data_IF_385476792396
#
_entry.id   IF_385476792396
#
_cell.length_a   1.000
_cell.length_b   1.000
_cell.length_c   1.000
_cell.angle_alpha   90.00
_cell.angle_beta   90.00
_cell.angle_gamma   90.00
#
_symmetry.space_group_name_H-M   'P 1'
#
loop_
_entity.id
_entity.type
_entity.pdbx_description
1 polymer ?
#
# COMPACT_ATOMS: atom_id res chain seq x y z
N UNK A 1 -8.06 -25.40 16.26
CA UNK A 1 -8.22 -25.28 14.64
C UNK A 1 -7.42 -25.84 13.79
N UNK A 2 -7.40 -26.85 13.32
CA UNK A 2 -6.49 -27.39 12.51
C UNK A 2 -5.36 -26.34 11.19
N UNK A 3 -4.68 -26.16 11.38
CA UNK A 3 -3.99 -25.48 9.95
C UNK A 3 -4.26 -25.88 9.11
N UNK A 4 -5.17 -25.13 8.36
CA UNK A 4 -5.35 -25.65 7.04
C UNK A 4 -4.15 -26.19 5.74
N UNK A 5 -4.00 -27.33 4.98
CA UNK A 5 -2.84 -27.78 4.43
C UNK A 5 -2.51 -26.86 3.65
N UNK A 6 -2.27 -26.00 3.23
CA UNK A 6 -1.19 -25.49 1.63
C UNK A 6 -1.06 -26.17 0.82
N UNK A 7 -1.59 -26.62 0.30
CA UNK A 7 -1.14 -27.64 -1.34
C UNK A 7 -2.45 -27.33 -2.32
N UNK A 8 -1.22 -26.89 -3.38
CA UNK A 8 -2.51 -26.79 -4.59
C UNK A 8 -2.98 -28.02 -5.34
N UNK A 9 -4.12 -28.11 -5.73
CA UNK A 9 -4.52 -28.81 -6.44
C UNK A 9 -5.50 -28.49 -7.63
N UNK A 10 -6.06 -29.16 -8.97
CA UNK A 10 -6.43 -28.34 -9.57
C UNK A 10 -7.83 -27.90 -9.26
N UNK A 11 -8.66 -28.84 -7.66
CA UNK A 11 -9.64 -28.58 -7.45
C UNK A 11 -9.86 -27.42 -6.63
N UNK A 12 -8.82 -27.09 -6.12
CA UNK A 12 -8.30 -25.81 -5.24
C UNK A 12 -8.48 -24.76 -5.87
N UNK A 13 -7.72 -24.56 -7.35
CA UNK A 13 -7.79 -23.65 -8.01
C UNK A 13 -9.10 -23.01 -8.90
N UNK A 14 -10.01 -24.67 -8.83
CA UNK A 14 -11.47 -23.81 -9.65
C UNK A 14 -12.05 -23.82 -8.66
N UNK A 15 -12.18 -23.61 -7.07
CA UNK A 15 -12.86 -23.13 -5.93
C UNK A 15 -12.39 -21.70 -5.82
N UNK A 16 -11.14 -21.26 -6.06
CA UNK A 16 -10.64 -20.08 -6.16
C UNK A 16 -11.22 -19.37 -7.55
N UNK A 17 -11.49 -20.15 -8.64
CA UNK A 17 -11.44 -19.20 -9.72
C UNK A 17 -13.38 -18.71 -9.21
N UNK A 18 -14.22 -20.11 -8.48
CA UNK A 18 -15.41 -19.75 -8.74
C UNK A 18 -15.64 -19.05 -7.16
N UNK A 19 -14.40 -18.32 -6.63
CA UNK A 19 -15.12 -17.50 -5.21
C UNK A 19 -14.87 -16.26 -5.91
N UNK A 20 -14.68 -15.99 -7.34
CA UNK A 20 -13.87 -14.89 -8.13
C UNK A 20 -12.53 -14.29 -8.04
N UNK A 21 -11.78 -15.04 -7.10
CA UNK A 21 -10.58 -14.38 -6.64
C UNK A 21 -9.76 -13.94 -8.10
N UNK A 22 -9.18 -12.79 -8.22
CA UNK A 22 -8.46 -12.23 -8.86
C UNK A 22 -9.07 -10.98 -10.23
N UNK A 23 -10.82 -10.94 -9.58
CA UNK A 23 -11.46 -10.06 -10.48
C UNK A 23 -11.71 -9.38 -9.39
N UNK A 24 -12.69 -8.63 -9.36
CA UNK A 24 -12.90 -7.47 -9.17
C UNK A 24 -12.09 -6.12 -9.11
N UNK A 25 -12.50 -4.68 -8.82
CA UNK A 25 -11.41 -3.49 -8.72
C UNK A 25 -11.90 -2.93 -6.90
N UNK A 26 -10.72 -2.29 -6.83
CA UNK A 26 -11.12 -1.63 -5.59
C UNK A 26 -11.35 -2.27 -3.94
N UNK A 27 -13.01 -2.17 -3.57
CA UNK A 27 -13.47 -2.86 -3.00
C UNK A 27 -13.95 -4.31 -2.90
N UNK A 28 -14.02 -4.92 -4.50
CA UNK A 28 -14.59 -5.86 -4.99
C UNK A 28 -13.61 -6.76 -5.20
N UNK A 29 -12.40 -6.33 -5.74
CA UNK A 29 -10.72 -6.91 -5.68
C UNK A 29 -10.72 -8.08 -4.30
N UNK A 30 -10.90 -9.47 -4.82
CA UNK A 30 -10.68 -10.30 -4.25
C UNK A 30 -9.00 -10.92 -4.44
N UNK A 31 -8.16 -11.06 -3.74
CA UNK A 31 -6.80 -11.37 -3.94
C UNK A 31 -6.65 -13.02 -4.06
N UNK A 32 -5.84 -13.27 -4.91
CA UNK A 32 -5.49 -15.10 -5.28
C UNK A 32 -5.09 -15.61 -3.79
N UNK A 33 -3.65 -15.40 -3.32
CA UNK A 33 -3.28 -15.42 -2.26
C UNK A 33 -3.57 -14.46 -0.78
N UNK A 34 -3.83 -14.85 0.07
CA UNK A 34 -3.99 -14.37 1.69
C UNK A 34 -3.32 -15.20 2.13
N UNK A 35 -2.92 -14.15 3.43
CA UNK A 35 -2.09 -14.39 4.72
C UNK A 35 -2.41 -15.80 5.31
N UNK A 36 -3.93 -16.30 4.54
CA UNK A 36 -3.79 -17.94 5.36
C UNK A 36 -3.53 -19.04 4.12
N UNK A 37 -3.56 -18.35 3.23
CA UNK A 37 -3.09 -19.20 1.47
C UNK A 37 -1.62 -19.51 2.12
N UNK A 38 -0.57 -18.65 2.52
CA UNK A 38 0.96 -19.38 2.81
C UNK A 38 1.40 -19.47 3.92
N UNK A 39 2.34 -20.48 4.02
CA UNK A 39 3.33 -20.48 5.44
C UNK A 39 3.90 -19.14 5.81
N UNK A 40 3.51 -19.21 6.94
CA UNK A 40 3.98 -17.33 7.65
C UNK A 40 6.05 -17.82 7.85
N UNK A 41 6.35 -17.53 6.80
CA UNK A 41 7.82 -16.84 6.75
C UNK A 41 8.19 -15.86 7.80
N UNK A 42 7.34 -15.15 8.24
CA UNK A 42 7.41 -13.60 8.22
C UNK A 42 6.64 -13.30 8.96
N UNK A 43 6.38 -11.93 9.13
CA UNK A 43 5.38 -10.68 9.62
C UNK A 43 4.15 -10.62 8.09
N UNK A 44 3.19 -11.05 8.30
CA UNK A 44 2.10 -11.18 7.91
C UNK A 44 1.19 -10.00 8.08
N UNK A 45 0.57 -9.24 7.58
CA UNK A 45 0.19 -7.77 7.78
C UNK A 45 -0.98 -7.66 6.62
N UNK A 46 -2.44 -7.10 7.53
CA UNK A 46 -3.78 -6.50 6.83
C UNK A 46 -3.62 -5.41 7.01
N UNK A 47 -4.03 -4.41 6.08
CA UNK A 47 -3.72 -3.07 5.63
C UNK A 47 -5.18 -2.20 5.54
N UNK A 48 -5.82 -2.09 6.05
CA UNK A 48 -6.92 -0.55 5.38
C UNK A 48 -6.48 -0.14 4.00
N UNK A 49 -6.62 -0.22 3.06
CA UNK A 49 -6.28 0.46 1.89
C UNK A 49 -7.06 1.94 1.51
N UNK A 50 -6.17 3.02 1.58
CA UNK A 50 -6.73 4.58 1.38
C UNK A 50 -7.76 4.64 0.51
N UNK A 51 -6.94 3.90 -0.94
CA UNK A 51 -8.01 3.95 -2.06
C UNK A 51 -8.24 3.02 -3.03
N UNK A 52 -8.03 2.04 -2.47
CA UNK A 52 -9.26 0.56 -2.84
C UNK A 52 -10.31 0.23 -1.61
N UNK A 53 -10.28 1.01 -0.59
CA UNK A 53 -11.63 0.68 0.54
C UNK A 53 -12.20 -0.71 0.85
N UNK A 54 -10.73 -1.36 1.24
CA UNK A 54 -10.69 -2.73 1.16
C UNK A 54 -9.45 -3.11 2.54
N UNK A 55 -9.57 -4.37 3.03
CA UNK A 55 -8.47 -4.76 3.99
C UNK A 55 -7.29 -5.24 2.77
N UNK A 56 -5.82 -5.38 2.41
CA UNK A 56 -4.78 -5.69 1.33
C UNK A 56 -4.22 -7.22 2.66
N UNK A 57 -3.99 -7.82 1.76
CA UNK A 57 -2.82 -9.48 2.61
C UNK A 57 -1.85 -9.34 1.72
N UNK A 58 -0.44 -8.68 2.92
CA UNK A 58 0.74 -8.31 2.48
C UNK A 58 1.30 -9.52 3.31
N UNK A 59 3.00 -9.87 2.49
CA UNK A 59 3.50 -11.44 3.02
C UNK A 59 4.93 -10.81 3.28
N UNK A 60 5.35 -9.59 3.33
CA UNK A 60 5.92 -9.23 3.49
C UNK A 60 6.42 -7.34 3.98
N UNK A 61 6.23 -6.87 5.57
CA UNK A 61 6.07 -5.71 5.86
C UNK A 61 7.33 -4.69 5.80
N UNK A 62 8.79 -5.42 5.17
CA UNK A 62 9.55 -4.50 4.89
C UNK A 62 9.27 -4.44 3.37
N UNK A 63 8.79 -4.93 2.60
CA UNK A 63 9.09 -4.90 0.91
C UNK A 63 7.22 -4.39 0.64
N UNK A 64 6.90 -5.85 0.55
CA UNK A 64 5.16 -5.55 0.10
C UNK A 64 5.03 -4.44 0.59
N UNK A 65 4.39 -4.52 1.83
CA UNK A 65 3.90 -3.15 2.60
C UNK A 65 4.35 -1.59 2.25
N UNK A 66 5.81 -1.82 2.62
CA UNK A 66 6.09 -0.49 2.20
C UNK A 66 6.06 0.05 0.91
N UNK A 67 5.99 -0.89 -0.02
CA UNK A 67 5.83 -0.28 -1.43
C UNK A 67 4.28 0.21 -1.18
N UNK A 68 3.64 -0.42 -0.84
CA UNK A 68 2.00 -0.45 -0.77
C UNK A 68 1.90 1.21 0.11
N UNK A 69 2.79 1.56 1.17
CA UNK A 69 2.61 3.28 1.02
C UNK A 69 2.79 4.26 0.24
N UNK A 70 3.78 3.55 -0.10
CA UNK A 70 4.74 4.95 -1.03
C UNK A 70 3.47 4.86 -2.36
N UNK A 71 2.80 3.61 -2.70
CA UNK A 71 1.89 3.53 -3.79
C UNK A 71 0.20 4.31 -3.25
N UNK A 72 -0.24 3.98 -1.88
CA UNK A 72 -0.99 4.60 -1.46
C UNK A 72 -0.91 6.38 -1.23
N UNK A 73 0.56 7.20 -1.61
CA UNK A 73 0.88 8.23 -0.98
C UNK A 73 1.00 8.81 -2.96
N UNK A 74 0.83 8.16 -3.90
CA UNK A 74 1.48 8.22 -5.02
C UNK A 74 -0.12 8.86 -6.03
N UNK A 75 0.19 9.99 -6.16
CA UNK A 75 -1.05 10.32 -6.88
C UNK A 75 -2.13 10.09 -8.13
N UNK A 76 -0.80 9.56 -8.70
CA UNK A 76 -1.26 8.89 -9.83
C UNK A 76 -1.60 7.32 -10.22
N UNK A 77 -1.84 6.98 -8.79
CA UNK A 77 -2.03 5.47 -8.71
C UNK A 77 -3.59 5.36 -7.92
N UNK A 78 -4.50 4.70 -8.75
CA UNK A 78 -5.95 4.74 -8.06
C UNK A 78 -6.25 3.62 -7.62
N UNK A 79 -5.89 2.79 -7.49
CA UNK A 79 -6.58 0.97 -7.43
C UNK A 79 -4.76 0.18 -7.23
N UNK A 80 -4.75 -0.94 -6.26
CA UNK A 80 -3.86 -1.74 -5.51
C UNK A 80 -4.70 -2.91 -5.79
N UNK A 81 -4.00 -3.74 -6.44
CA UNK A 81 -4.79 -5.62 -6.53
C UNK A 81 -3.56 -6.01 -6.23
N UNK A 82 -3.16 -6.58 -4.88
CA UNK A 82 -2.24 -7.43 -4.43
C UNK A 82 -2.37 -8.87 -4.88
N UNK A 83 -1.70 -9.45 -5.21
CA UNK A 83 -1.57 -11.01 -5.48
C UNK A 83 -2.22 -11.38 -6.68
N UNK A 84 -2.31 -10.76 -7.76
CA UNK A 84 -2.81 -10.84 -8.52
C UNK A 84 -2.56 -12.25 -9.47
N UNK A 85 -3.60 -13.02 -9.83
CA UNK A 85 -3.00 -14.14 -10.52
C UNK A 85 -3.06 -13.74 -12.13
N UNK A 86 -2.13 -14.46 -12.52
CA UNK A 86 -1.50 -15.09 -13.90
C UNK A 86 -2.42 -16.08 -14.53
N UNK A 87 -3.77 -15.62 -15.04
CA UNK A 87 -4.63 -16.40 -15.85
C UNK A 87 -4.83 -16.18 -16.90
N UNK A 88 -4.88 -17.50 -17.94
CA UNK A 88 -5.30 -18.50 -17.34
C UNK A 88 -4.11 -19.27 -17.54
N UNK A 89 -4.24 -20.39 -16.92
CA UNK A 89 -3.03 -21.50 -16.37
C UNK A 89 -1.57 -22.19 -17.30
N UNK A 90 -2.61 -22.27 -18.23
CA UNK A 90 -1.69 -22.86 -19.77
C UNK A 90 -1.21 -21.98 -20.20
N UNK A 91 -1.54 -20.56 -20.34
CA UNK A 91 -0.58 -19.18 -20.71
C UNK A 91 0.85 -19.25 -19.93
N UNK A 92 0.47 -19.58 -18.31
CA UNK A 92 2.11 -19.40 -17.86
C UNK A 92 2.90 -20.63 -18.13
N UNK A 93 2.01 -22.03 -18.43
CA UNK A 93 2.59 -23.31 -18.68
C UNK A 93 3.53 -23.12 -20.24
N UNK A 94 2.75 -22.27 -21.22
CA UNK A 94 3.32 -21.94 -22.15
C UNK A 94 4.34 -21.29 -22.32
N UNK A 95 4.40 -20.50 -22.01
CA UNK A 95 5.48 -19.48 -21.84
C UNK A 95 7.11 -19.97 -20.76
N UNK A 96 6.77 -20.72 -19.88
CA UNK A 96 7.52 -21.60 -19.35
C UNK A 96 8.63 -22.72 -20.42
N UNK A 97 7.31 -23.34 -21.09
CA UNK A 97 7.55 -24.27 -22.46
C UNK A 97 8.76 -23.35 -22.98
N UNK A 98 8.23 -22.60 -24.14
CA UNK A 98 8.95 -21.86 -24.87
C UNK A 98 10.46 -21.54 -24.66
N UNK A 99 9.97 -20.88 -23.17
CA UNK A 99 11.52 -19.97 -22.37
C UNK A 99 12.20 -21.59 -22.12
N UNK A 100 12.01 -22.61 -22.21
CA UNK A 100 13.05 -23.48 -21.81
C UNK A 100 12.94 -23.58 -20.35
N UNK A 101 12.22 -23.12 -19.43
CA UNK A 101 12.07 -23.38 -17.93
C UNK A 101 11.52 -23.67 -17.42
N UNK A 102 11.85 -24.52 -16.11
CA UNK A 102 10.76 -25.12 -15.04
C UNK A 102 9.40 -24.12 -14.94
N UNK A 103 8.14 -24.46 -14.97
CA UNK A 103 7.08 -24.05 -14.21
C UNK A 103 6.93 -24.29 -12.75
N UNK A 104 6.36 -23.56 -12.34
CA UNK A 104 5.96 -23.28 -10.62
C UNK A 104 5.65 -24.58 -10.35
N UNK A 105 5.50 -25.61 -9.31
CA UNK A 105 4.68 -26.51 -8.82
C UNK A 105 4.98 -26.60 -7.53
N UNK A 106 3.71 -27.12 -6.54
CA UNK A 106 3.47 -27.50 -5.69
C UNK A 106 4.04 -28.51 -4.85
N UNK A 107 5.03 -28.39 -3.96
CA UNK A 107 6.14 -29.23 -3.68
C UNK A 107 5.56 -30.77 -3.43
N UNK A 108 4.28 -30.96 -2.61
CA UNK A 108 3.39 -32.19 -1.99
C UNK A 108 2.95 -32.23 -3.33
N UNK A 109 1.97 -31.63 -4.11
CA UNK A 109 1.04 -32.26 -5.21
C UNK A 109 1.77 -32.44 -6.22
N UNK A 110 2.67 -31.72 -6.79
CA UNK A 110 3.40 -31.65 -7.94
C UNK A 110 2.66 -30.90 -9.27
N UNK A 111 1.68 -30.74 -8.84
CA UNK A 111 0.60 -29.99 -9.41
C UNK A 111 0.89 -28.31 -10.16
N UNK A 112 0.89 -27.87 -10.84
CA UNK A 112 1.30 -26.77 -11.26
C UNK A 112 0.77 -25.34 -10.83
N UNK A 113 1.40 -24.72 -10.10
CA UNK A 113 0.68 -23.32 -9.26
C UNK A 113 0.07 -22.23 -10.36
N UNK A 114 -0.65 -21.64 -9.49
CA UNK A 114 -1.21 -20.47 -10.23
C UNK A 114 -0.25 -18.94 -9.87
N UNK A 115 0.64 -18.76 -10.86
CA UNK A 115 1.65 -17.96 -10.51
C UNK A 115 0.73 -16.22 -10.01
N UNK A 116 1.09 -15.20 -8.98
CA UNK A 116 0.80 -14.52 -9.08
C UNK A 116 2.20 -13.34 -9.29
N UNK A 117 1.44 -12.05 -9.95
CA UNK A 117 2.31 -10.49 -9.72
C UNK A 117 1.90 -9.86 -8.00
N UNK A 118 2.89 -9.42 -7.44
CA UNK A 118 2.75 -8.95 -6.00
C UNK A 118 1.66 -7.75 -5.68
N UNK A 119 1.54 -6.95 -6.97
CA UNK A 119 0.90 -6.05 -7.11
C UNK A 119 0.19 -5.49 -8.61
N UNK A 120 -0.46 -5.86 -9.22
CA UNK A 120 -1.54 -5.13 -10.16
C UNK A 120 -2.08 -3.47 -9.61
N UNK A 121 -1.56 -2.17 -10.56
CA UNK A 121 -1.89 -1.01 -10.65
C UNK A 121 -2.82 -1.02 -11.58
N UNK A 122 -3.96 0.02 -11.05
CA UNK A 122 -4.44 1.05 -11.62
C UNK A 122 -4.27 2.59 -12.01
N UNK A 123 -3.29 2.94 -12.37
CA UNK A 123 -2.89 3.89 -12.85
C UNK A 123 -3.62 5.72 -13.99
N UNK A 124 -3.53 6.74 -13.79
CA UNK A 124 -3.71 7.20 -14.78
C UNK A 124 -2.95 7.41 -15.75
N UNK A 125 -3.43 7.58 -16.81
CA UNK A 125 -2.99 7.45 -18.12
C UNK A 125 -2.91 8.86 -18.95
N UNK A 126 -2.31 8.54 -20.04
CA UNK A 126 -2.20 9.93 -21.02
C UNK A 126 -4.32 9.37 -21.86
N UNK A 127 -5.03 8.62 -22.16
CA UNK A 127 -6.29 8.58 -22.86
C UNK A 127 -6.89 7.92 -22.07
N UNK A 128 -7.07 7.39 -20.23
CA UNK A 128 -7.54 7.42 -19.43
C UNK A 128 -6.74 6.18 -18.78
N UNK A 129 -7.03 5.35 -17.95
CA UNK A 129 -6.74 3.77 -16.88
C UNK A 129 -5.91 3.21 -17.78
N UNK A 130 -4.35 3.16 -17.34
CA UNK A 130 -3.06 2.19 -17.50
C UNK A 130 -3.55 1.38 -16.71
N UNK A 131 -2.49 0.31 -17.07
CA UNK A 131 -1.97 -0.36 -15.87
C UNK A 131 -0.49 -1.17 -15.46
N UNK A 132 0.02 -1.32 -14.17
CA UNK A 132 1.42 -1.44 -14.20
C UNK A 132 1.28 -2.57 -13.22
N UNK A 133 2.28 -3.96 -13.63
CA UNK A 133 2.55 -5.04 -12.63
C UNK A 133 4.00 -4.68 -11.96
N UNK A 134 3.77 -5.02 -10.47
CA UNK A 134 4.46 -4.95 -10.06
C UNK A 134 5.08 -6.04 -9.28
N UNK A 135 7.00 -7.15 -9.81
CA UNK A 135 6.80 -7.70 -8.86
C UNK A 135 8.14 -7.41 -7.42
N UNK A 136 8.00 -7.43 -6.51
CA UNK A 136 8.80 -6.60 -5.19
C UNK A 136 9.54 -7.98 -4.73
N UNK A 137 10.68 -8.11 -5.01
CA UNK A 137 12.01 -9.25 -4.73
C UNK A 137 12.95 -8.45 -3.99
N UNK A 138 13.99 -8.72 -3.08
CA UNK A 138 14.90 -7.95 -2.84
C UNK A 138 15.86 -8.67 -3.67
N UNK A 139 17.08 -7.66 -3.51
CA UNK A 139 18.44 -8.63 -4.37
C UNK A 139 19.00 -9.83 -3.82
N UNK A 140 19.36 -9.84 -2.82
CA UNK A 140 19.49 -10.53 -2.27
C UNK A 140 19.02 -12.05 -2.33
N UNK A 141 17.32 -12.18 -2.81
CA UNK A 141 16.58 -13.17 -2.87
C UNK A 141 16.65 -13.48 -4.45
N UNK A 142 17.55 -12.87 -4.97
CA UNK A 142 17.64 -13.28 -6.74
C UNK A 142 18.75 -14.28 -7.27
N UNK A 143 17.95 -15.31 -7.37
CA UNK A 143 18.56 -16.15 -7.96
C UNK A 143 18.04 -16.97 -8.42
N UNK A 144 19.20 -17.87 -9.68
CA UNK A 144 18.80 -18.38 -10.88
C UNK A 144 17.59 -18.94 -11.27
N UNK A 145 16.56 -19.41 -9.95
CA UNK A 145 15.40 -20.08 -10.12
C UNK A 145 14.42 -19.26 -9.64
N UNK A 146 14.42 -17.71 -8.69
CA UNK A 146 13.82 -16.84 -8.85
C UNK A 146 13.80 -16.30 -10.12
N UNK A 147 14.65 -15.71 -10.77
CA UNK A 147 14.72 -15.06 -12.12
C UNK A 147 14.14 -15.73 -13.12
N UNK A 148 14.32 -16.82 -13.23
CA UNK A 148 13.26 -17.94 -14.35
C UNK A 148 11.39 -17.52 -13.76
N UNK A 149 11.04 -17.81 -12.89
CA UNK A 149 9.97 -17.13 -12.44
C UNK A 149 9.12 -15.82 -13.40
N UNK A 150 10.69 -14.86 -12.43
CA UNK A 150 10.29 -13.86 -12.98
C UNK A 150 10.14 -13.30 -14.44
N UNK A 151 10.59 -14.19 -15.07
CA UNK A 151 10.27 -14.21 -16.51
C UNK A 151 9.62 -14.73 -17.42
N UNK A 152 8.89 -15.35 -16.66
CA UNK A 152 7.74 -15.96 -16.96
C UNK A 152 6.55 -14.90 -16.97
N UNK A 153 6.75 -14.57 -15.85
CA UNK A 153 5.46 -13.17 -15.18
C UNK A 153 5.94 -11.93 -16.29
N UNK A 154 6.98 -11.86 -16.51
CA UNK A 154 7.62 -10.72 -17.52
C UNK A 154 7.25 -11.07 -18.93
N UNK A 155 7.12 -12.14 -19.30
CA UNK A 155 6.62 -12.13 -20.71
C UNK A 155 5.55 -12.51 -20.58
N UNK A 156 5.12 -12.87 -19.49
CA UNK A 156 2.90 -13.44 -19.69
C UNK A 156 2.64 -11.74 -19.44
N UNK A 157 2.79 -10.60 -19.03
CA UNK A 157 2.07 -9.57 -19.00
C UNK A 157 2.84 -8.53 -20.21
N UNK A 158 4.07 -8.50 -21.10
CA UNK A 158 4.35 -8.27 -22.51
C UNK A 158 3.86 -8.88 -23.30
N UNK A 159 2.84 -9.86 -23.14
CA UNK A 159 1.74 -10.75 -23.92
C UNK A 159 0.39 -10.19 -23.82
N UNK A 160 0.18 -9.32 -23.02
CA UNK A 160 -1.12 -8.50 -22.79
C UNK A 160 -0.67 -7.34 -22.65
N UNK A 161 0.38 -6.48 -23.18
CA UNK A 161 0.38 -5.05 -23.03
C UNK A 161 0.56 -4.44 -21.78
N UNK A 162 1.03 -4.48 -20.95
CA UNK A 162 0.80 -4.06 -19.56
C UNK A 162 2.26 -4.20 -19.51
N UNK A 163 3.09 -2.69 -18.80
CA UNK A 163 4.20 -2.62 -18.35
C UNK A 163 4.38 -3.42 -17.13
N UNK A 164 5.60 -4.32 -17.28
CA UNK A 164 6.14 -5.03 -15.66
C UNK A 164 7.51 -4.19 -15.41
N UNK A 165 7.55 -4.38 -14.04
CA UNK A 165 8.40 -4.09 -13.60
C UNK A 165 8.80 -4.70 -12.01
N UNK A 166 10.07 -5.14 -12.06
CA UNK A 166 11.18 -5.47 -10.80
C UNK A 166 11.40 -4.50 -10.08
N UNK A 167 10.64 -4.69 -8.73
CA UNK A 167 10.92 -3.47 -7.52
C UNK A 167 11.67 -4.02 -6.42
N UNK A 168 12.98 -3.66 -6.13
CA UNK A 168 13.51 -4.28 -5.12
C UNK A 168 13.67 -2.99 -3.96
N UNK A 169 14.76 -3.42 -3.21
CA UNK A 169 14.44 -2.91 -1.48
C UNK A 169 15.06 -1.02 -2.28
N UNK A 170 16.12 -1.19 -3.01
CA UNK A 170 16.54 0.25 -3.61
C UNK A 170 15.49 1.10 -4.17
N UNK A 171 14.20 0.84 -4.94
CA UNK A 171 13.25 1.95 -4.91
C UNK A 171 11.95 1.92 -4.14
N UNK A 172 12.57 1.45 -2.77
CA UNK A 172 11.17 1.50 -2.04
C UNK A 172 12.12 3.35 -0.79
N UNK A 173 11.00 4.47 -1.12
CA UNK A 173 11.72 5.35 -0.33
C UNK A 173 10.88 5.07 1.09
N UNK A 174 11.58 4.27 2.13
CA UNK A 174 11.66 3.62 3.14
C UNK A 174 10.78 5.11 4.46
N UNK A 175 11.63 6.10 4.63
CA UNK A 175 11.44 7.02 5.35
C UNK A 175 9.48 7.63 4.64
N UNK A 176 9.40 7.82 3.54
CA UNK A 176 7.88 7.85 2.55
C UNK A 176 7.00 6.87 3.12
N UNK A 177 7.91 5.82 3.24
CA UNK A 177 6.49 4.39 3.55
C UNK A 177 6.59 4.47 5.10
N UNK A 178 7.52 4.61 6.07
CA UNK A 178 6.51 5.05 7.77
C UNK A 178 6.13 6.08 7.56
N UNK A 179 6.43 8.02 6.93
CA UNK A 179 5.37 8.86 7.33
C UNK A 179 4.08 8.47 7.01
N UNK A 180 3.71 7.71 5.88
CA UNK A 180 2.27 7.76 5.65
C UNK A 180 2.04 6.32 6.24
N UNK A 181 2.44 5.32 6.69
CA UNK A 181 2.41 4.31 7.79
C UNK A 181 2.19 5.32 9.16
N UNK A 182 2.58 6.15 9.77
CA UNK A 182 2.15 7.60 10.82
C UNK A 182 0.94 7.97 10.16
N UNK A 183 0.51 8.38 9.05
CA UNK A 183 -0.39 8.94 8.60
C UNK A 183 -1.69 8.36 8.60
N UNK A 184 -1.81 6.93 8.26
CA UNK A 184 -2.25 5.97 7.74
C UNK A 184 -3.89 5.97 8.47
N UNK A 185 -3.38 5.97 9.77
CA UNK A 185 -4.75 5.97 10.65
C UNK A 185 -5.65 7.04 11.23
N UNK A 186 -5.50 8.25 10.67
CA UNK A 186 -5.73 9.89 10.83
C UNK A 186 -6.34 10.59 9.25
N UNK A 187 -6.62 9.53 8.11
CA UNK A 187 -7.16 9.80 7.04
C UNK A 187 -8.51 11.07 7.15
N UNK A 188 -9.27 9.90 8.41
CA UNK A 188 -10.95 10.51 8.67
C UNK A 188 -10.44 10.88 10.01
N UNK A 189 -11.58 12.09 10.27
CA UNK A 189 -11.54 12.33 11.46
C UNK A 189 -12.02 11.69 12.51
N UNK A 190 -12.78 9.95 12.07
CA UNK A 190 -13.38 9.48 12.90
C UNK A 190 -12.52 9.20 14.71
N UNK A 191 -13.16 9.02 15.30
CA UNK A 191 -12.47 8.68 17.00
C UNK A 191 -12.23 10.62 17.42
N UNK A 192 -12.46 11.57 16.46
CA UNK A 192 -12.44 12.57 17.15
C UNK A 192 -13.41 12.87 17.87
N UNK A 193 -13.61 14.03 19.00
CA UNK A 193 -14.72 14.68 19.39
C UNK A 193 -15.58 15.12 18.55
N UNK A 194 -16.92 14.82 18.41
CA UNK A 194 -17.62 15.45 17.44
C UNK A 194 -17.92 16.95 17.49
N UNK A 195 -17.45 17.69 18.49
CA UNK A 195 -17.44 18.99 18.26
C UNK A 195 -15.86 19.84 17.77
N UNK A 196 -15.23 18.61 17.40
CA UNK A 196 -14.01 19.14 16.62
C UNK A 196 -13.92 19.45 15.02
N UNK A 197 -14.77 18.61 14.41
CA UNK A 197 -14.88 18.97 13.06
C UNK A 197 -15.32 20.52 12.70
N UNK A 198 -16.21 21.01 13.53
CA UNK A 198 -16.82 22.40 13.16
C UNK A 198 -15.43 23.38 13.49
N UNK A 199 -14.80 22.89 14.25
CA UNK A 199 -13.43 24.41 14.60
C UNK A 199 -12.15 23.94 14.02
N UNK A 200 -12.16 22.56 13.64
CA UNK A 200 -10.89 22.47 12.88
C UNK A 200 -10.09 23.44 11.68
N UNK A 201 -10.63 24.04 11.34
CA UNK A 201 -9.97 25.42 10.85
C UNK A 201 -9.46 26.54 11.72
N UNK A 202 -10.17 26.88 12.41
CA UNK A 202 -9.50 27.53 13.54
C UNK A 202 -8.09 26.91 14.53
N UNK A 203 -8.55 25.65 15.15
CA UNK A 203 -7.56 24.93 15.23
C UNK A 203 -6.03 24.77 14.43
N UNK A 204 -6.42 24.68 13.46
CA UNK A 204 -5.30 24.45 11.98
C UNK A 204 -4.73 25.88 11.76
N UNK A 205 -5.29 26.77 12.06
CA UNK A 205 -4.46 28.34 12.12
C UNK A 205 -3.45 28.48 12.89
N UNK A 206 -3.95 28.09 14.21
CA UNK A 206 -3.49 28.35 15.21
C UNK A 206 -2.28 27.31 15.44
N UNK A 207 -2.58 26.06 15.26
CA UNK A 207 -1.29 24.92 14.93
C UNK A 207 -0.23 25.31 13.70
N UNK A 208 -0.59 25.86 12.59
CA UNK A 208 -0.03 26.64 11.49
C UNK A 208 1.23 27.65 12.42
N UNK A 209 0.63 28.43 13.17
CA UNK A 209 1.14 29.49 13.81
C UNK A 209 2.32 29.08 14.60
N UNK A 210 2.06 28.07 15.28
CA UNK A 210 2.45 27.34 16.42
C UNK A 210 3.80 26.67 16.04
N UNK A 211 4.20 25.90 14.70
CA UNK A 211 4.83 24.74 13.87
C UNK A 211 5.53 25.52 13.47
N UNK A 212 5.13 26.79 13.03
CA UNK A 212 6.27 27.91 12.17
C UNK A 212 7.40 28.54 12.67
N UNK A 213 7.26 28.37 14.46
CA UNK A 213 8.25 28.95 15.36
C UNK A 213 9.10 28.23 15.00
N UNK A 214 8.93 27.06 14.47
CA UNK A 214 9.95 25.90 14.66
C UNK A 214 11.06 25.51 16.05
N UNK A 215 10.18 25.73 17.60
CA UNK A 215 11.49 26.45 18.13
C UNK A 215 11.09 24.86 19.23
N UNK A 216 10.33 23.91 19.00
CA UNK A 216 10.17 22.61 19.70
C UNK A 216 9.79 21.66 18.62
N UNK A 217 9.88 20.06 19.19
CA UNK A 217 9.62 18.66 18.60
C UNK A 217 7.80 19.19 18.25
N UNK A 218 7.70 18.76 17.19
CA UNK A 218 6.00 18.53 17.01
C UNK A 218 5.05 18.14 17.74
N UNK A 219 5.39 17.03 18.73
CA UNK A 219 4.46 16.51 20.07
C UNK A 219 4.15 17.20 20.70
N UNK A 220 5.61 17.86 21.46
CA UNK A 220 5.60 19.01 22.32
C UNK A 220 4.72 19.97 21.50
N UNK A 221 4.72 20.60 21.00
CA UNK A 221 4.03 21.92 20.56
C UNK A 221 2.78 21.61 20.49
N UNK A 222 2.30 20.13 19.41
CA UNK A 222 0.98 19.74 19.61
C UNK A 222 0.08 19.30 21.11
N UNK A 223 1.12 19.36 22.13
CA UNK A 223 0.64 18.98 23.48
C UNK A 223 0.69 20.09 24.44
N UNK A 224 1.14 21.02 24.12
CA UNK A 224 1.10 22.46 24.66
C UNK A 224 -0.08 23.16 24.33
N UNK A 225 -0.39 22.95 22.71
CA UNK A 225 -1.76 23.44 22.22
C UNK A 225 -2.76 22.92 22.62
N UNK A 226 -3.05 21.19 22.85
CA UNK A 226 -4.03 20.50 23.06
C UNK A 226 -4.26 20.99 24.84
N UNK A 227 -3.77 21.78 25.60
CA UNK A 227 -3.52 22.14 27.09
C UNK A 227 -4.28 23.74 27.11
N UNK A 228 -3.91 24.12 26.38
CA UNK A 228 -4.00 25.58 26.00
C UNK A 228 -5.38 25.88 25.42
N UNK A 229 -6.39 24.95 24.65
CA UNK A 229 -7.37 25.37 23.96
C UNK A 229 -8.12 23.95 25.00
N UNK A 230 -7.79 23.44 26.05
CA UNK A 230 -9.18 22.58 26.66
C UNK A 230 -9.38 21.69 25.70
N UNK A 231 -8.21 21.07 24.92
CA UNK A 231 -8.55 19.85 23.74
C UNK A 231 -8.26 18.19 24.99
N UNK A 232 -8.54 17.20 24.54
CA UNK A 232 -8.22 15.71 24.98
C UNK A 232 -6.91 15.64 24.89
N UNK A 233 -5.93 14.80 25.33
CA UNK A 233 -4.23 14.53 25.20
C UNK A 233 -4.17 14.03 23.39
N UNK A 234 -3.11 14.90 22.38
CA UNK A 234 -3.62 13.91 21.23
C UNK A 234 -4.47 14.87 20.23
N UNK A 235 -5.06 15.71 20.59
CA UNK A 235 -6.20 16.02 19.47
C UNK A 235 -5.78 16.47 18.56
N UNK A 236 -4.25 17.63 18.50
CA UNK A 236 -3.97 18.33 17.98
C UNK A 236 -2.91 17.53 16.92
N UNK A 237 -2.25 16.31 17.63
CA UNK A 237 -1.54 15.78 16.80
C UNK A 237 -2.43 14.45 15.40
N UNK A 238 -3.32 14.48 16.13
CA UNK A 238 -4.06 13.80 15.09
C UNK A 238 -4.83 14.56 13.78
N UNK A 239 -5.49 16.05 14.62
CA UNK A 239 -5.39 16.90 13.63
C UNK A 239 -4.38 17.34 12.30
N UNK A 240 -3.19 17.38 12.92
CA UNK A 240 -2.26 17.72 12.27
C UNK A 240 -1.92 16.39 11.04
N UNK A 241 -1.87 15.07 11.40
CA UNK A 241 -2.09 14.03 10.57
C UNK A 241 -2.94 14.26 9.89
N UNK A 242 -4.07 14.23 10.11
CA UNK A 242 -5.22 14.62 8.96
C UNK A 242 -5.13 15.30 8.14
N UNK A 243 -4.54 16.88 8.30
CA UNK A 243 -4.04 17.82 7.44
C UNK A 243 -3.31 17.38 6.62
N UNK A 244 -2.11 16.66 6.71
CA UNK A 244 -1.20 15.82 6.07
C UNK A 244 -1.56 15.01 4.68
N UNK A 245 -2.04 13.94 5.77
CA UNK A 245 -3.25 12.71 4.80
C UNK A 245 -3.76 12.93 3.85
N UNK A 246 -4.87 14.32 4.48
CA UNK A 246 -5.58 15.02 2.91
C UNK A 246 -5.03 15.55 2.29
N UNK A 247 -3.56 15.95 2.58
CA UNK A 247 -3.02 17.06 1.56
C UNK A 247 -3.01 18.45 2.00
N UNK A 248 -4.21 18.70 2.93
CA UNK A 248 -4.45 20.38 3.23
C UNK A 248 -2.82 21.19 3.62
N UNK A 249 -1.53 19.83 4.29
CA UNK A 249 -0.67 20.49 4.47
C UNK A 249 0.47 19.82 3.96
N UNK A 250 1.44 20.24 2.94
CA UNK A 250 2.34 19.95 2.34
C UNK A 250 3.68 19.44 3.33
N UNK A 251 4.11 18.37 3.35
CA UNK A 251 5.24 18.08 4.00
C UNK A 251 6.75 17.70 2.94
N UNK A 252 7.88 17.60 3.69
CA UNK A 252 8.74 16.84 2.79
C UNK A 252 8.49 15.36 3.41
N UNK A 253 7.89 14.92 2.77
CA UNK A 253 7.54 13.02 2.57
C UNK A 253 8.86 12.23 2.85
N UNK A 254 10.06 12.88 1.82
CA UNK A 254 11.19 12.00 1.93
C UNK A 254 11.95 12.35 2.79
N UNK A 255 11.53 12.82 3.66
CA UNK A 255 12.17 12.79 4.96
C UNK A 255 11.67 12.24 6.34
N UNK A 256 12.62 11.53 6.86
CA UNK A 256 11.34 11.00 8.11
C UNK A 256 10.92 12.09 8.94
N UNK A 257 9.24 12.03 9.37
CA UNK A 257 9.31 12.60 10.43
C UNK A 257 9.33 11.95 12.01
N UNK A 258 9.68 12.51 12.63
CA UNK A 258 10.41 12.19 14.21
C UNK A 258 9.55 13.11 14.83
N UNK A 259 8.16 13.26 15.39
CA UNK A 259 7.36 13.86 15.94
C UNK A 259 7.69 14.58 17.71
N UNK A 260 8.55 13.69 17.97
CA UNK A 260 9.11 13.90 19.71
C UNK A 260 10.70 14.31 19.32
N UNK A 261 11.16 14.16 18.31
CA UNK A 261 12.79 14.71 17.99
C UNK A 261 12.49 15.61 17.44
N UNK A 262 11.67 16.15 16.81
CA UNK A 262 12.16 17.20 15.44
C UNK A 262 10.88 17.80 15.47
N UNK A 263 11.58 19.46 15.25
CA UNK A 263 10.19 20.15 14.67
C UNK A 263 9.92 20.18 12.83
N UNK A 264 8.52 20.02 12.68
CA UNK A 264 7.95 19.79 11.47
C UNK A 264 7.53 21.01 10.64
N UNK A 265 8.40 21.29 9.16
CA UNK A 265 7.80 21.94 8.26
C UNK A 265 6.72 21.90 7.57
N UNK A 266 6.13 22.64 7.43
CA UNK A 266 4.60 22.65 6.61
C UNK A 266 4.22 23.96 6.01
N UNK A 267 3.52 23.70 4.85
CA UNK A 267 3.15 24.52 4.07
C UNK A 267 1.99 24.02 3.50
N UNK A 268 1.07 25.24 3.44
CA UNK A 268 -0.27 25.18 3.44
C UNK A 268 -0.59 24.58 1.59
N UNK A 269 -1.19 24.03 1.73
CA UNK A 269 -1.21 23.88 0.03
C UNK A 269 -2.58 24.54 -0.56
N UNK A 270 -1.89 25.58 -1.62
CA UNK A 270 -2.70 26.16 -2.51
C UNK A 270 -3.77 25.82 -2.92
N UNK A 271 -3.47 24.62 -3.51
CA UNK A 271 -3.85 24.24 -5.26
C UNK A 271 -5.15 22.95 -4.41
N UNK A 272 -5.14 22.89 -2.86
CA UNK A 272 -6.60 21.82 -2.49
C UNK A 272 -7.92 22.46 -3.24
N UNK A 273 -8.29 22.16 -4.37
CA UNK A 273 -9.98 22.32 -4.47
C UNK A 273 -11.02 21.43 -3.73
N UNK A 274 -11.26 22.49 -2.71
CA UNK A 274 -12.52 22.64 -1.40
C UNK A 274 -13.30 21.78 -2.09
N UNK A 275 -13.62 20.83 -2.09
CA UNK A 275 -15.22 20.16 -1.83
C UNK A 275 -15.48 20.09 -0.31
N UNK A 276 -16.07 21.34 -0.25
CA UNK A 276 -16.73 21.79 1.37
C UNK A 276 -15.43 22.20 2.24
N UNK A 277 -16.09 23.74 2.84
CA UNK A 277 -15.26 24.05 3.26
C UNK A 277 -14.20 23.98 4.59
N UNK A 278 -12.80 23.96 4.38
CA UNK A 278 -11.83 23.92 5.41
C UNK A 278 -10.78 24.35 5.06
N UNK A 279 -11.00 25.93 4.85
CA UNK A 279 -9.78 27.15 5.07
C UNK A 279 -10.01 28.30 4.98
#
# INVERSE_FOLDING_TARGET
MSKRKCSTTASVIERRIREGRGKGNFADYKPWLTIHDVPSKGVVTRIFGWKSGRLHHYLSENYELSHHYQLEWAQGVIDIREQYPLLPLEKTLFIANKLGVRHPIDPKTKHPIVMTVDMLLTVNGADGHEYLAHSIKPISNLNKRVLEKLEIERQYFKDIGIKWSLITENQINYDLAKNVEWLHSSRNLEGLDHNIPPIIGKIAQSLLEAIQKKDKPLAKTTQELDKKLGLAPGTCIQIVKYLIANRIWLVDMTIRIRPTMDPLDVELNRFYKVGETLL
#
